data_IF_336710574787
#
_entry.id   IF_336710574787
#
_cell.length_a   1.000
_cell.length_b   1.000
_cell.length_c   1.000
_cell.angle_alpha   90.00
_cell.angle_beta   90.00
_cell.angle_gamma   90.00
#
_symmetry.space_group_name_H-M   'P 1'
#
loop_
_entity.id
_entity.type
_entity.pdbx_description
1 polymer ?
#
# COMPACT_ATOMS: atom_id res chain seq x y z
N UNK A 1 -54.01 24.26 -37.88
CA UNK A 1 -53.49 23.88 -39.05
C UNK A 1 -52.36 24.21 -39.08
N UNK A 2 -50.83 23.40 -38.33
CA UNK A 2 -49.65 24.04 -38.33
C UNK A 2 -48.71 23.82 -38.95
N UNK A 3 -48.47 24.89 -39.58
CA UNK A 3 -47.25 24.51 -40.98
C UNK A 3 -45.88 23.67 -40.46
N UNK A 4 -45.92 22.43 -40.82
CA UNK A 4 -44.54 21.93 -40.85
C UNK A 4 -43.11 22.53 -40.59
N UNK A 5 -43.34 23.44 -41.78
CA UNK A 5 -42.27 24.29 -41.82
C UNK A 5 -41.40 25.60 -41.11
N UNK A 6 -42.74 25.38 -40.09
CA UNK A 6 -42.32 26.36 -38.99
C UNK A 6 -41.62 25.34 -37.53
N UNK A 7 -42.36 24.00 -37.34
CA UNK A 7 -42.39 23.05 -36.41
C UNK A 7 -40.62 22.73 -36.66
N UNK A 8 -39.83 22.70 -37.84
CA UNK A 8 -38.72 22.26 -38.10
C UNK A 8 -37.59 23.28 -37.78
N UNK A 9 -38.11 24.67 -37.83
CA UNK A 9 -36.92 25.34 -37.28
C UNK A 9 -37.01 25.72 -35.99
N UNK A 10 -38.16 25.77 -34.84
CA UNK A 10 -38.36 25.85 -33.68
C UNK A 10 -37.93 24.26 -33.09
N UNK A 11 -37.35 23.21 -33.72
CA UNK A 11 -36.76 21.87 -33.42
C UNK A 11 -35.14 21.97 -33.49
N UNK A 12 -34.64 22.87 -34.73
CA UNK A 12 -33.30 22.93 -34.67
C UNK A 12 -32.96 24.20 -34.14
N UNK A 13 -33.59 25.12 -33.66
CA UNK A 13 -33.45 26.19 -32.21
C UNK A 13 -32.94 26.01 -31.10
N UNK A 14 -33.76 24.66 -30.57
CA UNK A 14 -33.89 24.01 -29.41
C UNK A 14 -32.66 22.82 -29.13
N UNK A 15 -31.78 22.85 -30.37
CA UNK A 15 -30.75 21.45 -29.86
C UNK A 15 -29.13 22.42 -29.63
N UNK A 16 -29.03 23.57 -29.57
CA UNK A 16 -28.02 24.64 -29.46
C UNK A 16 -27.91 24.86 -28.07
N UNK A 17 -28.90 24.10 -26.83
CA UNK A 17 -28.53 24.90 -25.32
C UNK A 17 -28.46 23.54 -24.88
N UNK A 18 -27.49 22.68 -25.10
CA UNK A 18 -27.15 21.22 -24.52
C UNK A 18 -25.32 21.36 -23.86
N UNK A 19 -24.99 22.74 -24.36
CA UNK A 19 -23.45 23.01 -24.11
C UNK A 19 -22.79 23.79 -22.84
N UNK A 20 -23.70 23.76 -22.36
CA UNK A 20 -23.13 24.33 -20.73
C UNK A 20 -23.70 23.58 -19.40
N UNK A 21 -22.10 22.71 -19.06
CA UNK A 21 -22.71 21.89 -18.02
C UNK A 21 -21.83 20.72 -17.88
N UNK A 22 -20.65 20.76 -18.25
CA UNK A 22 -19.17 20.24 -17.53
C UNK A 22 -18.59 21.01 -16.88
N UNK A 23 -19.23 21.40 -15.82
CA UNK A 23 -18.66 22.30 -14.58
C UNK A 23 -17.78 20.91 -14.26
N UNK A 24 -16.27 21.05 -14.74
CA UNK A 24 -15.25 20.48 -14.21
C UNK A 24 -15.22 20.10 -12.80
N UNK A 25 -15.56 18.99 -12.68
CA UNK A 25 -15.72 17.73 -11.42
C UNK A 25 -13.69 17.88 -11.84
N UNK A 26 -12.88 18.50 -11.14
CA UNK A 26 -11.77 18.28 -10.75
C UNK A 26 -12.16 17.37 -9.97
N UNK A 27 -11.93 16.26 -10.28
CA UNK A 27 -11.46 14.82 -9.13
C UNK A 27 -10.17 15.54 -8.81
N UNK A 28 -10.60 16.41 -7.78
CA UNK A 28 -9.43 16.43 -6.60
C UNK A 28 -9.56 14.63 -5.93
N UNK A 29 -9.27 13.66 -6.28
CA UNK A 29 -8.95 12.68 -6.03
C UNK A 29 -8.89 13.31 -4.34
N UNK A 30 -9.74 13.19 -3.52
CA UNK A 30 -10.02 13.33 -2.26
C UNK A 30 -9.68 12.14 -2.00
N UNK A 31 -8.35 11.51 -1.99
CA UNK A 31 -8.18 10.17 -0.97
C UNK A 31 -8.97 10.54 0.19
N UNK A 32 -9.91 9.42 0.04
CA UNK A 32 -10.15 8.95 1.36
C UNK A 32 -8.72 8.88 2.02
N UNK A 33 -8.95 9.57 2.77
CA UNK A 33 -7.57 9.57 3.93
C UNK A 33 -8.95 8.97 4.85
N UNK A 34 -9.10 7.30 4.72
CA UNK A 34 -9.05 6.88 5.62
C UNK A 34 -8.15 7.05 6.58
N UNK A 35 -8.54 7.71 7.67
CA UNK A 35 -7.93 7.66 8.78
C UNK A 35 -7.23 6.31 9.75
N UNK A 36 -6.71 5.23 8.39
CA UNK A 36 -5.84 3.70 8.92
C UNK A 36 -4.18 4.84 9.55
N UNK A 37 -4.21 4.56 10.74
CA UNK A 37 -2.25 4.77 11.09
C UNK A 37 -1.88 3.43 11.07
N UNK A 38 -1.65 2.86 9.42
CA UNK A 38 -1.25 1.78 9.40
C UNK A 38 0.27 2.04 9.89
N UNK A 39 0.53 0.91 10.70
CA UNK A 39 2.02 0.49 11.56
C UNK A 39 2.44 -0.19 10.86
N UNK A 40 3.89 -0.44 10.80
CA UNK A 40 4.33 -1.10 10.70
C UNK A 40 6.00 -1.70 11.77
N UNK A 41 5.93 -2.71 12.55
CA UNK A 41 6.61 -2.98 13.54
C UNK A 41 7.92 -4.10 13.41
N UNK A 42 9.05 -3.86 13.46
CA UNK A 42 9.75 -4.84 13.60
C UNK A 42 10.21 -5.41 14.06
N UNK A 43 10.50 -6.66 15.02
CA UNK A 43 11.49 -7.34 16.07
C UNK A 43 12.60 -8.41 15.64
N UNK A 44 13.57 -8.06 15.85
CA UNK A 44 14.21 -9.91 16.00
C UNK A 44 14.73 -10.00 17.00
N UNK A 45 14.68 -11.86 17.53
CA UNK A 45 15.56 -12.05 18.89
C UNK A 45 15.95 -13.49 18.35
N UNK A 46 17.16 -13.54 18.98
CA UNK A 46 17.90 -12.49 19.58
C UNK A 46 18.45 -11.22 18.80
N UNK A 47 18.90 -10.30 19.46
CA UNK A 47 18.81 -9.21 18.54
C UNK A 47 20.55 -9.13 18.34
N UNK A 48 21.33 -9.81 19.31
CA UNK A 48 23.11 -9.50 19.18
C UNK A 48 23.12 -11.52 18.71
N UNK A 49 24.22 -11.21 17.48
CA UNK A 49 24.75 -12.97 16.98
C UNK A 49 25.96 -12.70 17.14
N UNK A 50 26.46 -13.88 16.65
CA UNK A 50 27.66 -14.16 16.79
C UNK A 50 28.07 -14.51 15.23
N UNK A 51 28.87 -14.45 13.97
CA UNK A 51 28.75 -14.91 12.86
C UNK A 51 28.56 -16.15 12.70
N UNK A 52 26.86 -16.43 11.31
CA UNK A 52 26.74 -17.94 11.38
C UNK A 52 25.66 -18.19 12.24
N UNK A 53 25.36 -17.08 13.21
CA UNK A 53 23.93 -17.27 14.36
C UNK A 53 22.61 -17.10 13.62
N UNK A 54 21.70 -17.13 14.12
CA UNK A 54 20.53 -16.90 13.40
C UNK A 54 19.39 -16.08 14.42
N UNK A 55 18.57 -15.21 13.90
CA UNK A 55 17.51 -14.62 14.80
C UNK A 55 16.45 -14.48 14.16
N UNK A 56 15.61 -14.62 14.64
CA UNK A 56 13.89 -14.99 14.30
C UNK A 56 13.47 -13.59 14.14
N UNK A 57 12.73 -12.84 12.89
CA UNK A 57 12.29 -11.46 12.74
C UNK A 57 10.66 -11.37 12.62
N UNK A 58 10.68 -10.99 13.15
CA UNK A 58 8.72 -10.80 13.01
C UNK A 58 8.28 -9.44 12.66
N UNK A 59 7.63 -9.03 11.64
CA UNK A 59 6.86 -7.87 11.44
C UNK A 59 5.36 -8.04 11.43
N UNK A 60 4.94 -7.01 12.27
CA UNK A 60 3.57 -7.00 12.65
C UNK A 60 3.18 -5.86 12.14
N UNK A 61 2.24 -5.83 11.38
CA UNK A 61 1.34 -4.94 10.45
C UNK A 61 -0.59 -4.87 10.91
N UNK A 62 -0.84 -3.81 11.34
CA UNK A 62 -1.79 -3.38 11.65
C UNK A 62 -2.66 -2.04 11.30
N UNK A 63 -3.29 -1.92 11.23
CA UNK A 63 -4.18 -0.43 11.01
C UNK A 63 -4.98 -0.30 12.41
N UNK A 64 -3.95 0.58 13.73
CA UNK A 64 -4.90 0.81 15.12
C UNK A 64 -4.35 -0.21 15.19
N UNK A 65 -5.33 -1.10 15.75
CA UNK A 65 -5.49 -2.17 16.96
C UNK A 65 -6.14 -3.84 15.47
N UNK A 66 -6.16 -3.32 14.01
CA UNK A 66 -6.61 -4.22 13.16
C UNK A 66 -5.45 -4.68 12.65
N UNK A 67 -5.37 -6.14 12.87
CA UNK A 67 -4.25 -6.93 12.36
C UNK A 67 -4.84 -6.70 10.53
N UNK A 68 -3.50 -6.68 10.15
CA UNK A 68 -3.95 -6.58 8.03
C UNK A 68 -3.19 -7.85 7.76
N UNK A 69 -4.52 -8.96 7.67
CA UNK A 69 -4.13 -9.99 6.71
C UNK A 69 -3.53 -9.97 5.26
N UNK A 70 -2.56 -11.02 4.92
CA UNK A 70 -2.46 -11.48 3.21
C UNK A 70 -1.42 -9.64 2.62
N UNK A 71 -0.75 -9.57 3.36
CA UNK A 71 -0.19 -8.45 2.79
C UNK A 71 1.42 -8.81 2.29
N UNK A 72 2.24 -9.11 1.46
CA UNK A 72 3.12 -9.01 1.18
C UNK A 72 4.61 -8.48 1.50
N UNK A 73 5.47 -8.75 2.68
CA UNK A 73 6.14 -7.61 3.17
C UNK A 73 7.63 -8.47 2.61
N UNK A 74 8.91 -7.18 2.13
CA UNK A 74 10.05 -7.89 2.06
C UNK A 74 10.55 -7.11 2.88
N UNK A 75 12.17 -8.72 3.80
CA UNK A 75 12.71 -8.32 4.18
C UNK A 75 13.77 -7.60 4.34
N UNK A 76 14.53 -6.65 4.28
CA UNK A 76 15.90 -5.77 3.68
C UNK A 76 16.87 -5.34 5.09
N UNK A 77 18.09 -5.45 4.59
CA UNK A 77 19.30 -5.64 6.00
C UNK A 77 19.98 -4.47 5.65
N UNK A 78 20.54 -3.39 5.94
CA UNK A 78 22.18 -2.71 6.01
C UNK A 78 22.71 -3.28 6.87
N UNK A 79 24.41 -2.79 6.77
CA UNK A 79 24.69 -3.26 5.51
C UNK A 79 24.09 -4.43 4.81
N UNK A 80 24.22 -4.76 3.22
CA UNK A 80 23.80 -5.85 2.18
C UNK A 80 24.58 -6.90 2.98
N UNK A 81 26.14 -6.52 3.40
CA UNK A 81 27.35 -7.67 3.60
C UNK A 81 26.66 -7.92 5.36
N UNK A 82 25.56 -7.67 6.23
CA UNK A 82 25.47 -7.82 7.10
C UNK A 82 25.07 -9.57 7.49
N UNK A 83 24.02 -9.59 6.48
CA UNK A 83 23.51 -11.49 6.48
C UNK A 83 22.40 -11.59 5.22
N UNK A 84 21.85 -12.38 5.46
CA UNK A 84 20.53 -12.97 4.52
C UNK A 84 19.74 -13.25 5.46
N UNK A 85 18.25 -12.92 4.71
CA UNK A 85 16.99 -13.87 5.30
C UNK A 85 16.48 -14.92 4.47
N UNK A 86 15.96 -15.81 5.11
CA UNK A 86 15.25 -16.94 4.83
C UNK A 86 14.55 -17.25 5.36
N UNK A 87 12.57 -17.17 4.78
CA UNK A 87 12.66 -16.25 3.32
C UNK A 87 12.85 -15.02 3.08
N UNK A 88 13.24 -14.46 2.21
CA UNK A 88 13.19 -12.57 2.01
C UNK A 88 12.17 -12.20 1.66
N UNK A 89 10.74 -12.76 1.28
CA UNK A 89 9.42 -12.37 0.99
C UNK A 89 8.50 -13.26 1.68
N UNK A 90 7.73 -12.85 2.43
CA UNK A 90 6.90 -13.50 3.51
C UNK A 90 5.81 -12.36 3.59
N UNK A 91 4.27 -13.29 3.39
CA UNK A 91 3.02 -12.64 4.03
C UNK A 91 2.19 -12.56 4.77
N UNK A 92 1.81 -11.66 5.32
CA UNK A 92 1.31 -11.51 7.08
C UNK A 92 0.52 -12.56 6.84
N UNK A 93 0.12 -13.33 8.11
CA UNK A 93 -1.23 -14.45 8.09
C UNK A 93 -2.28 -13.10 8.71
N UNK A 94 -3.56 -14.03 9.49
CA UNK A 94 -4.45 -13.43 9.93
C UNK A 94 -4.06 -13.00 11.18
N UNK A 95 -3.11 -13.15 11.92
CA UNK A 95 -2.96 -11.78 12.94
C UNK A 95 -2.28 -10.99 12.42
N UNK A 96 -1.69 -10.32 11.29
CA UNK A 96 -0.88 -9.18 10.26
C UNK A 96 0.42 -9.76 10.46
N UNK A 97 1.24 -10.67 10.88
CA UNK A 97 2.53 -11.42 11.38
C UNK A 97 2.93 -11.42 9.68
N UNK A 98 4.26 -11.50 9.55
CA UNK A 98 4.75 -12.08 8.67
C UNK A 98 6.32 -12.81 9.45
N UNK A 99 6.97 -13.62 8.93
CA UNK A 99 8.22 -14.20 9.74
C UNK A 99 9.69 -14.57 8.65
N UNK A 100 10.69 -14.02 9.55
CA UNK A 100 11.90 -15.02 8.87
C UNK A 100 12.68 -15.02 9.92
N UNK A 101 13.96 -15.97 8.74
CA UNK A 101 15.15 -16.05 9.90
C UNK A 101 16.00 -15.57 9.25
N UNK A 102 16.77 -14.42 9.79
CA UNK A 102 18.00 -13.50 9.65
C UNK A 102 19.01 -14.54 9.83
N UNK A 103 20.07 -14.38 8.71
CA UNK A 103 21.45 -15.38 9.62
C UNK A 103 22.81 -14.07 9.26
N UNK A 104 23.43 -14.22 10.25
CA UNK A 104 24.89 -13.59 10.04
C UNK A 104 25.66 -13.61 9.73
N UNK A 105 26.34 -12.71 8.76
CA UNK A 105 27.58 -13.09 7.83
C UNK A 105 29.02 -12.40 8.20
N UNK A 106 28.36 -11.39 8.80
CA UNK A 106 29.56 -10.44 9.18
C UNK A 106 29.79 -9.71 11.03
N UNK A 107 30.68 -9.07 11.21
CA UNK A 107 30.63 -8.47 12.77
C UNK A 107 29.96 -6.94 12.06
N UNK A 108 29.59 -6.40 12.97
CA UNK A 108 29.02 -5.15 13.25
C UNK A 108 27.34 -4.88 13.72
N UNK A 109 26.85 -3.86 13.47
CA UNK A 109 25.58 -3.15 13.12
C UNK A 109 24.98 -3.37 12.22
N UNK A 110 23.61 -4.23 12.19
CA UNK A 110 22.59 -4.59 10.91
C UNK A 110 21.62 -4.01 11.28
N UNK A 111 21.02 -3.44 10.44
CA UNK A 111 19.53 -2.55 10.68
C UNK A 111 18.81 -2.93 9.62
N UNK A 112 17.82 -3.88 9.94
CA UNK A 112 16.38 -4.38 9.21
C UNK A 112 15.41 -3.66 8.96
N UNK A 113 14.73 -3.83 8.05
CA UNK A 113 13.59 -2.83 7.32
C UNK A 113 12.64 -4.15 6.25
#
# INVERSE_FOLDING_TARGET
MFNKRKLVIIIMMLSLLVMSGFLGCSSKSVSDEVTGTTSLSVSASPPALTIGETSVVEANLTDGTVAIPNQELTFTVEPSSAGYFSPVIDTTNVSGIAATVFTSTTSGTATIT
#
